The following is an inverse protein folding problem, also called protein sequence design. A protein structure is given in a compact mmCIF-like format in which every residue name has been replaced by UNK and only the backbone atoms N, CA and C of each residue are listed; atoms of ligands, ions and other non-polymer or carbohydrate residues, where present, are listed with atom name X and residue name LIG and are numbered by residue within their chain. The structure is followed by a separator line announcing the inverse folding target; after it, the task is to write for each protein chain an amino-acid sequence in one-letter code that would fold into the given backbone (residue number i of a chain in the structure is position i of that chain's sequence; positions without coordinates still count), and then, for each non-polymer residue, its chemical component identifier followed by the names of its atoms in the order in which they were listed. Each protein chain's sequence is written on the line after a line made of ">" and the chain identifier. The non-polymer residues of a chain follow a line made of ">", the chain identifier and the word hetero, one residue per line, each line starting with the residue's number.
data_IF_709135308726
#
_entry.id   IF_709135308726
#
_cell.length_a   1.000
_cell.length_b   1.000
_cell.length_c   1.000
_cell.angle_alpha   90.00
_cell.angle_beta   90.00
_cell.angle_gamma   90.00
#
_symmetry.space_group_name_H-M   'P 1'
#
loop_
_entity.id
_entity.type
_entity.pdbx_description
1 polymer ?
#
# COMPACT_ATOMS: atom_id res chain seq x y z
N UNK A 1 -1.48 -12.91 8.98
CA UNK A 1 -2.48 -11.96 9.30
C UNK A 1 -3.89 -12.04 10.31
N UNK A 2 -3.92 -11.00 11.29
CA UNK A 2 -5.25 -11.30 11.73
C UNK A 2 -6.40 -10.76 10.63
N UNK A 3 -7.60 -10.84 11.10
CA UNK A 3 -8.67 -10.64 10.00
C UNK A 3 -8.69 -9.02 9.88
N UNK A 4 -8.93 -7.98 10.41
CA UNK A 4 -8.88 -6.34 10.23
C UNK A 4 -7.38 -6.72 9.33
N UNK A 5 -6.50 -6.98 9.48
CA UNK A 5 -5.28 -6.96 8.42
C UNK A 5 -5.48 -7.43 7.29
N UNK A 6 -6.28 -8.92 6.92
CA UNK A 6 -6.44 -9.28 6.03
C UNK A 6 -7.79 -8.34 4.91
N UNK A 7 -8.68 -7.98 6.16
CA UNK A 7 -9.67 -6.92 5.13
C UNK A 7 -8.85 -6.34 4.77
N UNK A 8 -8.27 -5.22 5.71
CA UNK A 8 -6.93 -3.68 5.17
C UNK A 8 -6.23 -3.79 3.55
N UNK A 9 -6.09 -5.52 4.04
CA UNK A 9 -5.36 -5.76 2.52
C UNK A 9 -6.00 -5.91 1.16
N UNK A 10 -6.92 -6.43 1.33
CA UNK A 10 -7.94 -6.81 -0.04
C UNK A 10 -8.82 -5.22 0.09
N UNK A 11 -8.94 -4.33 1.07
CA UNK A 11 -9.13 -2.89 0.71
C UNK A 11 -8.10 -1.97 -0.47
N UNK A 12 -6.76 -2.27 -0.06
CA UNK A 12 -5.40 -1.51 -0.80
C UNK A 12 -5.76 -2.68 -2.07
N UNK A 13 -5.79 -3.45 -2.04
CA UNK A 13 -5.32 -4.12 -3.61
C UNK A 13 -6.42 -3.38 -4.27
N UNK A 14 -7.78 -3.61 -4.05
CA UNK A 14 -8.80 -2.93 -4.49
C UNK A 14 -8.62 -1.11 -5.03
N UNK A 15 -8.11 -0.61 -3.99
CA UNK A 15 -7.81 0.59 -4.22
C UNK A 15 -7.18 0.82 -5.43
N UNK A 16 -5.53 0.29 -5.46
CA UNK A 16 -4.65 0.31 -6.19
C UNK A 16 -4.99 -0.33 -7.60
N UNK A 17 -5.83 -1.39 -7.50
CA UNK A 17 -6.56 -1.79 -9.04
C UNK A 17 -7.18 -0.77 -9.91
N UNK A 18 -8.30 -0.06 -8.44
CA UNK A 18 -9.50 0.67 -9.24
C UNK A 18 -8.49 2.03 -9.92
N UNK A 19 -7.47 2.75 -9.32
CA UNK A 19 -7.03 3.88 -9.68
C UNK A 19 -5.66 3.97 -10.32
N UNK A 20 -5.02 2.77 -10.21
CA UNK A 20 -4.14 2.54 -11.19
C UNK A 20 -3.98 1.28 -12.32
N UNK A 21 -5.11 0.75 -12.70
CA UNK A 21 -5.63 -0.27 -13.33
C UNK A 21 -5.07 -1.45 -13.17
N UNK A 22 -3.71 -1.94 -12.45
CA UNK A 22 -3.68 -3.11 -11.95
C UNK A 22 -2.83 -3.01 -10.36
N UNK A 23 -3.63 -3.29 -9.46
CA UNK A 23 -3.59 -3.72 -8.22
C UNK A 23 -2.27 -4.98 -7.92
N UNK A 24 -1.92 -4.98 -7.06
CA UNK A 24 -0.76 -6.07 -6.36
C UNK A 24 -1.23 -7.17 -6.63
N UNK A 25 -0.55 -8.38 -6.89
CA UNK A 25 -0.91 -9.60 -6.74
C UNK A 25 -1.38 -10.01 -5.04
N UNK A 26 0.07 -9.73 -4.43
CA UNK A 26 -0.42 -10.17 -2.89
C UNK A 26 -0.15 -8.81 -2.09
N UNK A 27 -1.31 -8.67 -1.06
CA UNK A 27 -0.69 -7.62 0.06
C UNK A 27 -0.82 -8.42 1.07
N UNK A 28 0.23 -8.05 2.46
CA UNK A 28 0.48 -8.44 3.43
C UNK A 28 0.58 -7.06 4.56
N UNK A 29 -0.37 -6.90 5.70
CA UNK A 29 -0.74 -6.07 6.49
C UNK A 29 -0.38 -6.04 7.63
N UNK A 30 0.60 -4.93 8.46
CA UNK A 30 0.62 -5.45 9.62
C UNK A 30 0.59 -4.03 11.06
N UNK A 31 -0.33 -4.46 11.91
CA UNK A 31 -0.97 -2.99 12.75
C UNK A 31 0.25 -2.72 13.71
N UNK A 32 1.10 -1.37 13.27
CA UNK A 32 1.82 -1.09 14.35
C UNK A 32 1.62 0.14 14.78
N UNK A 33 1.25 0.28 16.36
CA UNK A 33 1.07 1.57 16.62
C UNK A 33 -0.31 2.14 15.94
N UNK A 34 -0.28 3.59 15.45
CA UNK A 34 -0.74 4.10 14.26
C UNK A 34 -0.94 3.81 13.31
N UNK A 35 0.27 2.57 12.49
CA UNK A 35 0.28 2.66 11.62
C UNK A 35 -0.32 1.27 10.57
N UNK A 36 -0.58 0.99 9.36
CA UNK A 36 -0.38 -0.01 8.55
C UNK A 36 0.23 -0.04 7.73
N UNK A 37 1.17 -1.47 7.80
CA UNK A 37 2.35 -1.21 7.20
C UNK A 37 1.87 -2.39 6.34
N UNK A 38 1.78 -2.32 5.30
CA UNK A 38 1.53 -2.79 3.93
C UNK A 38 3.03 -3.47 2.90
N UNK A 39 2.85 -4.91 3.29
CA UNK A 39 4.16 -5.27 2.35
C UNK A 39 3.40 -5.95 0.62
N UNK A 40 3.84 -4.97 -0.87
CA UNK A 40 2.84 -5.85 -1.68
C UNK A 40 3.99 -5.90 -2.64
N UNK A 41 3.77 -7.18 -3.36
CA UNK A 41 4.16 -8.31 -4.33
C UNK A 41 3.38 -7.92 -5.51
N UNK A 42 3.95 -8.15 -6.72
CA UNK A 42 3.28 -8.42 -7.91
C UNK A 42 2.83 -7.18 -8.25
N UNK A 43 3.25 -5.67 -8.31
CA UNK A 43 2.30 -4.45 -8.72
C UNK A 43 2.97 -4.34 -10.22
N UNK A 44 4.06 -4.43 -10.68
CA UNK A 44 4.06 -4.23 -12.04
C UNK A 44 3.50 -5.01 -12.92
N UNK A 45 2.89 -3.73 -13.80
CA UNK A 45 2.37 -3.88 -15.61
C UNK A 45 3.24 -4.86 -16.29
N UNK A 46 2.80 -5.45 -17.77
CA UNK A 46 3.94 -6.07 -18.29
C UNK A 46 4.80 -4.60 -18.96
N UNK A 47 4.18 -3.69 -19.50
CA UNK A 47 4.90 -2.18 -19.97
C UNK A 47 5.88 -2.12 -18.69
N UNK A 48 5.41 -1.85 -17.47
CA UNK A 48 6.79 -1.74 -16.42
C UNK A 48 7.87 -2.44 -16.58
N UNK A 49 7.47 -3.56 -16.52
CA UNK A 49 8.42 -4.78 -16.57
C UNK A 49 9.88 -5.29 -17.80
N UNK A 50 8.96 -4.29 -18.59
CA UNK A 50 10.25 -3.99 -20.06
C UNK A 50 10.68 -2.75 -19.46
N UNK A 51 10.26 -1.57 -19.03
CA UNK A 51 11.22 -0.65 -18.65
C UNK A 51 11.70 -0.78 -17.87
N UNK A 52 11.88 -2.18 -16.58
CA UNK A 52 12.74 -2.42 -15.59
C UNK A 52 14.03 -3.26 -16.06
N UNK A 53 13.87 -3.51 -17.34
CA UNK A 53 15.22 -3.86 -17.72
C UNK A 53 16.50 -3.26 -17.75
N UNK A 54 16.45 -1.62 -17.98
CA UNK A 54 17.78 -1.06 -17.90
C UNK A 54 17.50 -0.36 -16.03
N UNK A 55 18.52 0.07 -15.85
CA UNK A 55 18.88 1.04 -14.77
C UNK A 55 18.06 2.04 -14.46
N UNK A 56 18.05 2.97 -15.95
CA UNK A 56 17.22 4.26 -15.89
C UNK A 56 15.77 3.61 -16.03
N UNK A 57 15.62 2.74 -16.58
CA UNK A 57 14.01 2.44 -16.51
C UNK A 57 13.72 2.18 -15.22
N UNK A 58 14.36 1.57 -14.48
CA UNK A 58 13.81 0.93 -12.61
C UNK A 58 13.69 2.34 -12.24
N UNK A 59 14.91 2.82 -12.30
CA UNK A 59 15.06 4.42 -11.39
C UNK A 59 13.37 5.33 -11.82
N UNK A 60 13.15 5.96 -13.27
CA UNK A 60 11.93 6.50 -13.24
C UNK A 60 10.72 5.62 -13.05
N UNK A 61 10.94 4.53 -13.06
CA UNK A 61 9.50 4.24 -12.58
C UNK A 61 9.17 4.08 -11.14
N UNK A 62 10.33 4.00 -10.20
CA UNK A 62 10.67 4.09 -8.83
C UNK A 62 10.10 5.19 -8.31
N UNK A 63 10.66 6.39 -8.98
CA UNK A 63 10.49 7.71 -8.84
C UNK A 63 8.51 8.18 -9.43
N UNK A 64 8.48 7.99 -10.65
CA UNK A 64 7.04 8.03 -10.86
C UNK A 64 6.08 7.22 -10.61
N UNK A 65 6.02 6.03 -9.66
CA UNK A 65 4.94 5.01 -9.22
C UNK A 65 5.28 5.53 -7.31
N UNK A 66 6.39 5.91 -6.93
CA UNK A 66 5.68 6.83 -5.58
C UNK A 66 5.29 7.87 -5.48
N UNK A 67 5.33 8.63 -6.78
CA UNK A 67 4.90 10.34 -6.86
C UNK A 67 3.38 9.87 -6.98
N UNK A 68 3.07 9.02 -8.09
CA UNK A 68 1.64 9.14 -8.08
C UNK A 68 0.80 8.47 -7.31
N UNK A 69 1.25 7.23 -6.69
CA UNK A 69 0.76 6.73 -5.53
C UNK A 69 0.22 8.07 -4.64
N UNK A 70 1.72 8.90 -3.95
CA UNK A 70 0.86 9.41 -2.96
C UNK A 70 -0.18 10.78 -3.27
N UNK A 71 -0.07 11.01 -4.52
CA UNK A 71 -0.73 11.92 -5.42
C UNK A 71 -2.36 11.45 -5.88
N UNK A 72 -2.56 10.66 -5.87
CA UNK A 72 -3.85 9.54 -5.63
C UNK A 72 -4.39 9.25 -4.54
N UNK A 73 -3.41 8.97 -3.60
CA UNK A 73 -4.14 9.10 -2.32
C UNK A 73 -4.71 10.67 -1.47
N UNK A 74 -4.06 11.22 -1.95
CA UNK A 74 -4.15 12.81 -1.53
C UNK A 74 -5.18 13.34 -2.13
N UNK A 75 -5.69 12.92 -3.69
CA UNK A 75 -6.54 13.25 -4.20
C UNK A 75 -7.88 12.48 -3.91
N UNK A 76 -7.74 11.37 -3.85
CA UNK A 76 -8.73 10.33 -3.16
C UNK A 76 -8.69 9.59 -1.93
N UNK A 77 -8.82 10.21 -1.23
CA UNK A 77 -8.61 10.07 0.47
C UNK A 77 -9.46 8.61 0.89
N UNK A 78 -8.51 7.51 1.25
CA UNK A 78 -9.19 5.92 1.32
C UNK A 78 -10.64 5.83 2.22
N UNK A 79 -11.76 6.18 2.06
CA UNK A 79 -12.69 6.31 2.71
C UNK A 79 -13.14 4.88 3.27
N UNK A 80 -13.16 4.11 2.46
CA UNK A 80 -13.51 2.38 2.62
C UNK A 80 -12.63 2.09 3.96
N UNK A 81 -11.02 2.35 3.71
CA UNK A 81 -10.39 2.02 4.68
C UNK A 81 -10.41 2.58 5.73
N UNK A 82 -11.08 4.32 5.92
CA UNK A 82 -11.10 5.00 7.25
C UNK A 82 -12.44 4.33 7.92
N UNK A 83 -13.10 3.91 6.97
CA UNK A 83 -14.48 3.34 7.45
C UNK A 83 -14.48 1.80 7.99
N UNK A 84 -13.72 0.88 7.79
CA UNK A 84 -13.25 -0.31 8.04
C UNK A 84 -12.47 0.23 9.73
N UNK A 85 -11.51 1.01 9.72
CA UNK A 85 -10.56 0.82 11.07
C UNK A 85 -11.31 2.00 12.02
N UNK A 86 -12.47 2.75 11.40
CA UNK A 86 -12.98 3.96 12.51
C UNK A 86 -12.04 4.92 12.68
N UNK A 87 -10.78 5.21 11.62
CA UNK A 87 -9.94 6.16 11.96
C UNK A 87 -9.51 6.89 11.06
N UNK A 88 -8.86 8.08 11.10
CA UNK A 88 -8.85 8.98 9.79
C UNK A 88 -7.41 8.96 9.30
N UNK A 89 -6.75 8.85 8.16
CA UNK A 89 -5.91 8.46 7.55
C UNK A 89 -5.08 9.88 7.41
N UNK A 90 -4.03 10.26 7.43
CA UNK A 90 -3.55 11.22 7.61
C UNK A 90 -2.24 11.29 6.83
N UNK A 91 -1.34 10.61 6.42
CA UNK A 91 -0.15 10.15 5.96
C UNK A 91 0.14 8.84 4.97
N UNK A 92 1.09 8.86 3.86
CA UNK A 92 0.72 7.50 3.19
C UNK A 92 3.04 7.75 3.31
N UNK A 93 3.94 7.16 3.23
CA UNK A 93 4.99 6.58 3.12
C UNK A 93 4.74 5.36 2.13
N UNK A 94 5.95 5.54 0.91
CA UNK A 94 5.74 4.75 -0.01
C UNK A 94 6.69 4.15 -0.48
N UNK A 95 7.61 3.11 -0.82
CA UNK A 95 8.73 3.19 -1.66
C UNK A 95 8.26 1.67 -2.56
N UNK A 96 9.44 1.66 -3.61
CA UNK A 96 9.24 0.44 -3.74
C UNK A 96 10.42 -0.13 -4.28
N UNK A 97 10.66 -1.84 -4.37
CA UNK A 97 11.93 -2.15 -5.11
C UNK A 97 11.55 -2.85 -6.24
N UNK A 98 11.97 -1.76 -7.40
CA UNK A 98 11.31 -2.30 -8.78
C UNK A 98 12.30 -3.74 -9.17
N UNK A 99 13.28 -4.08 -8.89
CA UNK A 99 13.71 -5.17 -9.72
C UNK A 99 13.44 -6.54 -8.79
N UNK A 100 12.55 -6.43 -7.81
CA UNK A 100 11.97 -7.29 -7.15
C UNK A 100 10.77 -7.19 -7.16
N UNK A 101 10.19 -6.33 -7.40
CA UNK A 101 8.71 -5.79 -7.77
C UNK A 101 7.76 -6.19 -6.38
N UNK A 102 8.56 -5.18 -4.84
CA UNK A 102 8.24 -5.72 -3.38
C UNK A 102 8.00 -4.07 -3.05
N UNK A 103 6.44 -3.52 -3.06
CA UNK A 103 6.63 -2.17 -2.45
C UNK A 103 6.08 -2.50 -0.89
N UNK A 104 6.50 -1.09 -0.28
CA UNK A 104 6.00 -1.13 0.80
C UNK A 104 5.18 0.13 1.19
N UNK A 105 4.33 0.57 1.69
CA UNK A 105 3.04 1.43 2.15
C UNK A 105 2.76 1.39 3.87
N UNK A 106 3.46 2.36 4.24
CA UNK A 106 2.96 2.59 5.68
C UNK A 106 1.97 3.73 5.82
N UNK A 107 0.87 3.73 6.05
CA UNK A 107 -0.38 4.18 6.27
C UNK A 107 -0.57 4.47 7.58
N UNK A 108 -0.55 5.80 7.83
CA UNK A 108 -0.45 6.67 9.42
C UNK A 108 -2.12 7.34 9.28
N UNK A 109 -2.49 6.54 10.40
CA UNK A 109 -3.96 6.82 10.86
C UNK A 109 -4.23 7.68 12.54
N UNK A 110 -5.07 8.38 12.86
CA UNK A 110 -5.53 9.44 14.31
C UNK A 110 -5.55 8.40 14.96
N UNK A 111 -5.62 6.69 14.93
CA UNK A 111 -6.05 5.49 15.85
C UNK A 111 -4.99 4.98 16.56
N UNK A 112 -5.03 3.93 17.33
CA UNK A 112 -3.86 3.65 17.59
C UNK A 112 -4.32 2.33 17.19
N UNK A 113 -4.48 1.76 16.09
CA UNK A 113 -4.98 0.33 15.10
C UNK A 113 -3.66 -1.09 16.06
N UNK A 114 -2.85 -0.43 16.27
CA UNK A 114 -2.38 -2.10 17.20
C UNK A 114 -3.28 -2.80 18.69
N UNK A 115 -3.75 -1.43 19.56
CA UNK A 115 -4.46 -1.42 20.35
C UNK A 115 -6.19 -2.18 19.57
N UNK A 116 -6.31 -1.13 18.74
CA UNK A 116 -7.69 -1.41 18.68
C UNK A 116 -8.07 -2.90 17.89
N UNK A 117 -7.03 -3.63 17.38
CA UNK A 117 -7.37 -4.90 16.30
C UNK A 117 -5.85 -5.70 16.65
N UNK A 118 -4.79 -5.07 16.99
CA UNK A 118 -3.23 -5.98 16.85
C UNK A 118 -3.77 -6.77 18.14
N UNK A 119 -4.23 -8.06 17.78
CA UNK A 119 -3.85 -8.78 19.08
C UNK A 119 -2.84 -10.06 18.49
N UNK A 120 -1.68 -9.46 18.56
CA UNK A 120 -0.47 -10.89 17.57
C UNK A 120 -0.48 -11.67 18.54
N UNK A 121 0.00 -11.58 19.91
CA UNK A 121 0.13 -12.47 20.94
C UNK A 121 -0.63 -12.96 21.36
N UNK A 122 -1.82 -12.87 21.15
CA UNK A 122 -2.80 -13.64 21.01
C UNK A 122 -3.16 -13.81 22.76
#
# INVERSE_FOLDING_TARGET
>A
MNRMEAEFSNLVKAYRKRHMGKGPERVTTTFCKSWAICEMAGNLSPVEKFMAKTGDGRQMLRTARTEMVKEIYKDHPPVEMEALLGAKFIQLFVDIDIAQDVGMSVFVFDEDLEKKFGTRNG
#
